data_IF_252327194812
#
_entry.id   IF_252327194812
#
_cell.length_a   1.000
_cell.length_b   1.000
_cell.length_c   1.000
_cell.angle_alpha   90.00
_cell.angle_beta   90.00
_cell.angle_gamma   90.00
#
_symmetry.space_group_name_H-M   'P 1'
#
loop_
_entity.id
_entity.type
_entity.pdbx_description
1 polymer ?
#
# COMPACT_ATOMS: atom_id res chain seq x y z
N UNK A 1 19.77 7.92 -10.71
CA UNK A 1 18.33 7.71 -10.20
C UNK A 1 18.50 7.85 -8.74
N UNK A 2 18.56 8.68 -7.84
CA UNK A 2 17.86 8.50 -6.16
C UNK A 2 17.04 7.96 -6.46
N UNK A 3 16.60 6.86 -5.40
CA UNK A 3 15.87 6.07 -4.78
C UNK A 3 14.79 7.05 -4.06
N UNK A 4 13.98 7.53 -4.34
CA UNK A 4 12.42 8.00 -3.78
C UNK A 4 12.33 7.02 -2.51
N UNK A 5 12.62 6.26 -2.09
CA UNK A 5 12.23 5.35 -0.93
C UNK A 5 12.73 5.74 0.20
N UNK A 6 12.72 5.78 1.22
CA UNK A 6 13.26 5.86 2.53
C UNK A 6 14.40 4.80 2.63
N UNK A 7 15.60 4.78 3.56
CA UNK A 7 16.16 3.36 3.56
C UNK A 7 15.60 2.44 4.33
N UNK A 8 14.43 2.44 4.40
CA UNK A 8 13.44 1.09 5.42
C UNK A 8 12.99 0.50 4.43
N UNK A 9 12.61 -0.81 4.87
CA UNK A 9 12.06 -1.72 4.16
C UNK A 9 10.68 -1.56 3.60
N UNK A 10 10.02 -2.10 2.67
CA UNK A 10 8.75 -1.58 2.30
C UNK A 10 7.30 -2.73 3.42
N UNK A 11 8.06 -3.55 3.94
CA UNK A 11 7.82 -4.47 4.99
C UNK A 11 8.27 -4.89 6.33
N UNK A 12 8.17 -5.29 7.21
CA UNK A 12 8.66 -5.38 7.96
C UNK A 12 8.03 -7.18 8.63
N UNK A 13 8.68 -8.35 9.18
CA UNK A 13 8.54 -9.77 9.73
C UNK A 13 8.89 -9.61 11.28
N UNK A 14 8.09 -9.08 12.23
CA UNK A 14 8.76 -9.24 13.60
C UNK A 14 8.55 -10.39 13.98
N UNK A 15 9.55 -11.72 14.21
CA UNK A 15 9.29 -13.40 14.41
C UNK A 15 9.37 -13.56 16.00
N UNK A 16 8.34 -14.02 16.95
CA UNK A 16 8.61 -14.43 17.92
C UNK A 16 10.00 -15.54 17.70
N UNK A 17 10.39 -15.99 19.42
CA UNK A 17 11.08 -16.78 19.74
C UNK A 17 10.83 -18.07 19.22
N UNK A 18 9.38 -17.95 19.77
CA UNK A 18 8.83 -19.34 19.30
C UNK A 18 7.61 -19.44 18.91
N UNK A 19 6.79 -19.60 17.93
CA UNK A 19 5.83 -19.71 17.49
C UNK A 19 5.05 -20.11 18.08
N UNK A 20 3.79 -20.00 18.63
CA UNK A 20 3.11 -20.91 19.42
C UNK A 20 1.51 -21.33 19.14
N UNK A 21 1.31 -20.47 17.82
CA UNK A 21 0.28 -21.39 16.29
C UNK A 21 0.10 -21.02 15.34
N UNK A 22 -0.73 -21.28 14.29
CA UNK A 22 -0.06 -21.09 13.01
C UNK A 22 -0.82 -19.85 12.69
N UNK A 23 -0.75 -18.81 13.53
CA UNK A 23 -1.35 -17.33 13.33
C UNK A 23 -0.10 -16.58 13.02
N UNK A 24 -0.62 -15.42 11.82
CA UNK A 24 -0.28 -14.61 11.77
C UNK A 24 -0.51 -13.36 12.03
N UNK A 25 0.15 -12.29 12.86
CA UNK A 25 -0.92 -10.86 12.86
C UNK A 25 -0.08 -10.16 11.71
N UNK A 26 -1.33 -9.03 11.08
CA UNK A 26 -0.93 -8.49 9.74
C UNK A 26 -1.56 -7.04 10.00
N UNK A 27 -0.55 -6.55 9.85
CA UNK A 27 -0.88 -4.86 9.54
C UNK A 27 -0.37 -4.33 8.54
N UNK A 28 -1.37 -4.33 7.40
CA UNK A 28 -0.86 -4.10 6.12
C UNK A 28 -1.05 -2.56 5.58
N UNK A 29 -1.98 -2.09 6.17
CA UNK A 29 -2.58 -0.22 6.12
C UNK A 29 -2.24 0.46 6.96
N UNK A 30 -1.14 0.12 8.24
CA UNK A 30 -0.42 0.71 9.03
C UNK A 30 0.63 1.97 9.09
N UNK A 31 1.46 1.38 7.44
CA UNK A 31 2.55 2.13 7.05
C UNK A 31 2.31 3.52 6.71
N UNK A 32 3.21 4.34 7.43
CA UNK A 32 2.84 5.84 7.12
C UNK A 32 4.12 6.21 6.21
N UNK A 33 5.49 5.11 6.06
CA UNK A 33 6.61 6.20 5.14
C UNK A 33 5.58 6.57 3.75
N UNK A 34 5.54 8.09 3.68
CA UNK A 34 5.32 8.32 2.49
C UNK A 34 6.22 9.18 1.31
N UNK A 35 6.41 8.28 0.51
CA UNK A 35 7.25 8.88 -0.51
C UNK A 35 7.37 9.96 -0.72
N UNK A 36 8.21 11.00 -0.89
CA UNK A 36 8.01 12.54 -1.36
C UNK A 36 7.61 13.01 -2.59
N UNK A 37 7.87 12.23 -3.40
CA UNK A 37 7.02 12.01 -5.17
C UNK A 37 6.00 12.36 -4.58
N UNK A 38 5.47 11.22 -4.04
CA UNK A 38 3.77 10.75 -3.76
C UNK A 38 3.09 11.91 -3.26
N UNK A 39 3.54 12.80 -2.00
CA UNK A 39 3.22 13.94 -1.60
C UNK A 39 3.32 15.13 -2.26
N UNK A 40 3.90 15.26 -3.31
CA UNK A 40 3.80 16.45 -3.87
C UNK A 40 2.82 16.13 -5.25
N UNK A 41 2.70 14.74 -5.40
CA UNK A 41 1.53 14.99 -6.56
C UNK A 41 0.19 14.64 -6.11
N UNK A 42 0.19 14.24 -5.21
CA UNK A 42 -0.98 14.44 -4.06
C UNK A 42 -2.11 15.66 -3.90
N UNK A 43 -2.68 15.62 -4.37
CA UNK A 43 -4.20 16.79 -4.00
C UNK A 43 -4.34 17.20 -3.04
N UNK A 44 -4.32 15.97 -1.82
CA UNK A 44 -4.75 16.51 -0.45
C UNK A 44 -3.35 16.92 0.29
N UNK A 45 -3.98 17.60 1.55
CA UNK A 45 -3.27 17.63 2.37
C UNK A 45 -2.86 16.56 3.66
N UNK A 46 -1.88 16.44 4.01
CA UNK A 46 -1.41 15.45 4.61
C UNK A 46 -1.94 14.93 6.15
N UNK A 47 -3.44 15.59 6.23
CA UNK A 47 -4.33 15.38 7.33
C UNK A 47 -5.24 14.02 6.44
N UNK A 48 -5.86 14.97 5.19
CA UNK A 48 -6.78 14.04 3.98
C UNK A 48 -6.15 12.82 3.85
N UNK A 49 -4.62 13.02 3.50
CA UNK A 49 -4.00 11.57 2.94
C UNK A 49 -4.03 10.36 3.59
N UNK A 50 -3.94 11.34 4.94
CA UNK A 50 -3.66 10.12 6.20
C UNK A 50 -4.80 9.02 6.25
N UNK A 51 -6.39 9.74 6.21
CA UNK A 51 -7.53 9.36 6.34
C UNK A 51 -7.65 7.56 6.31
N UNK A 52 -6.90 7.37 4.83
CA UNK A 52 -6.96 6.26 4.50
C UNK A 52 -6.12 5.13 5.53
N UNK A 53 -5.14 5.54 6.55
CA UNK A 53 -4.83 4.53 7.38
C UNK A 53 -5.22 3.60 8.38
N UNK A 54 -5.40 2.55 8.78
CA UNK A 54 -5.50 1.82 9.74
C UNK A 54 -4.54 2.26 10.93
N UNK A 55 -4.78 3.73 11.48
CA UNK A 55 -3.70 4.28 12.10
C UNK A 55 -3.73 3.28 13.03
N UNK A 56 -1.87 3.02 13.74
CA UNK A 56 -1.43 2.61 15.05
C UNK A 56 -2.14 1.00 14.95
N UNK A 57 -2.72 0.41 14.07
CA UNK A 57 -2.71 -0.73 14.28
C UNK A 57 -1.51 -1.81 14.28
N UNK A 58 -0.49 -1.39 14.42
CA UNK A 58 1.16 -2.08 13.94
C UNK A 58 1.04 -1.79 15.32
N UNK A 59 1.16 -0.76 16.06
CA UNK A 59 1.19 -0.62 17.30
C UNK A 59 0.02 -1.15 18.27
N UNK A 60 -0.36 -1.05 18.29
CA UNK A 60 -1.61 -2.05 19.11
C UNK A 60 -1.06 -3.51 18.95
N UNK A 61 -0.70 -4.36 18.13
CA UNK A 61 -0.44 -5.39 17.84
C UNK A 61 1.30 -5.60 18.10
N UNK A 62 1.79 -4.21 18.29
CA UNK A 62 3.58 -4.81 18.83
C UNK A 62 3.75 -5.59 19.77
N UNK A 63 2.90 -6.06 20.51
CA UNK A 63 3.10 -6.97 21.36
C UNK A 63 2.68 -8.62 21.04
N UNK A 64 2.28 -8.96 19.67
CA UNK A 64 2.18 -10.13 19.05
C UNK A 64 3.50 -11.20 19.49
N UNK A 65 4.48 -10.79 18.65
CA UNK A 65 5.86 -11.19 18.48
C UNK A 65 5.91 -11.84 20.52
N UNK A 66 5.75 -11.31 21.30
CA UNK A 66 6.02 -11.50 22.96
C UNK A 66 4.90 -12.63 23.30
N UNK A 67 3.96 -12.08 22.84
CA UNK A 67 2.92 -13.99 22.70
C UNK A 67 3.13 -14.98 22.04
N UNK A 68 4.29 -14.63 20.92
CA UNK A 68 4.62 -16.44 20.37
C UNK A 68 3.74 -16.33 18.99
N UNK A 69 3.39 -14.85 18.47
CA UNK A 69 2.67 -14.93 16.94
C UNK A 69 3.75 -14.18 16.46
N UNK A 70 4.45 -13.96 14.97
CA UNK A 70 4.58 -13.43 13.87
C UNK A 70 3.75 -12.02 13.91
N UNK A 71 4.55 -11.26 13.52
CA UNK A 71 3.59 -9.80 12.97
C UNK A 71 4.15 -9.32 11.56
N UNK A 72 3.46 -9.13 11.08
CA UNK A 72 4.00 -8.51 9.46
C UNK A 72 3.31 -6.96 9.90
N UNK A 73 3.93 -6.36 9.00
CA UNK A 73 3.92 -4.87 8.81
C UNK A 73 4.24 -4.16 7.78
N UNK A 74 3.21 -3.86 7.05
CA UNK A 74 4.28 -2.43 5.94
C UNK A 74 4.31 -1.27 6.42
N UNK A 75 5.37 -0.83 5.80
CA UNK A 75 6.02 0.42 6.10
C UNK A 75 5.39 1.81 5.23
N UNK A 76 4.72 1.25 3.93
CA UNK A 76 4.21 2.20 2.84
C UNK A 76 3.19 2.36 3.34
N UNK A 77 2.27 3.45 2.95
CA UNK A 77 0.84 4.03 3.09
C UNK A 77 -0.23 3.05 2.54
N UNK A 78 -1.14 2.50 3.02
CA UNK A 78 -2.53 2.40 2.27
C UNK A 78 -2.46 3.31 0.91
N UNK A 79 -2.83 4.43 1.30
CA UNK A 79 -2.76 5.71 0.37
C UNK A 79 -2.14 5.61 -1.31
N UNK A 80 -0.51 5.21 -0.74
CA UNK A 80 -0.13 5.13 -2.19
C UNK A 80 -0.07 3.64 -2.71
N UNK A 81 -0.11 2.55 -2.30
CA UNK A 81 -0.78 1.07 -2.72
C UNK A 81 -1.41 -0.36 -1.62
N UNK A 82 -2.68 -0.16 -1.64
CA UNK A 82 -3.41 -1.29 -1.10
C UNK A 82 -3.01 -2.27 -1.68
N UNK A 83 -2.42 -3.25 -0.62
CA UNK A 83 -2.16 -4.46 -0.90
C UNK A 83 -3.09 -5.85 -0.52
N UNK A 84 -4.35 -4.91 -0.40
CA UNK A 84 -5.76 -5.74 -0.63
C UNK A 84 -6.64 -5.77 -1.65
N UNK A 85 -5.72 -5.26 -2.48
CA UNK A 85 -6.45 -5.25 -3.47
C UNK A 85 -5.97 -6.24 -4.70
N UNK A 86 -6.67 -7.13 -5.81
CA UNK A 86 -6.19 -7.40 -6.72
C UNK A 86 -4.85 -6.60 -7.37
N UNK A 87 -4.06 -7.56 -7.90
CA UNK A 87 -2.75 -6.81 -9.22
C UNK A 87 -4.52 -6.30 -10.35
N UNK A 88 -3.89 -5.46 -10.74
CA UNK A 88 -4.53 -4.76 -11.74
C UNK A 88 -5.90 -4.16 -11.56
N UNK A 89 -6.22 -4.00 -10.06
CA UNK A 89 -7.91 -4.09 -9.86
C UNK A 89 -7.54 -2.36 -9.80
N UNK A 90 -7.93 -1.31 -10.93
CA UNK A 90 -8.45 0.11 -10.80
C UNK A 90 -9.77 0.59 -11.25
N UNK A 91 -9.81 1.83 -10.40
CA UNK A 91 -11.22 2.41 -11.23
C UNK A 91 -10.65 3.02 -12.35
N UNK A 92 -11.53 2.57 -13.38
CA UNK A 92 -11.72 3.29 -14.63
C UNK A 92 -11.90 4.79 -14.32
N UNK A 93 -12.27 5.48 -13.60
CA UNK A 93 -13.04 6.95 -13.40
C UNK A 93 -11.80 7.61 -12.91
N UNK A 94 -10.90 6.81 -12.34
CA UNK A 94 -9.28 7.39 -11.91
C UNK A 94 -8.40 7.78 -13.23
N UNK A 95 -8.64 7.40 -14.44
CA UNK A 95 -7.98 7.47 -15.21
C UNK A 95 -8.41 8.71 -16.98
N UNK A 96 -8.21 9.27 -17.16
CA UNK A 96 -8.69 9.78 -18.91
C UNK A 96 -8.39 9.09 -19.66
N UNK A 97 -7.52 7.81 -19.83
CA UNK A 97 -7.73 6.61 -21.13
C UNK A 97 -8.03 5.91 -20.47
N UNK A 98 -8.43 5.06 -21.72
CA UNK A 98 -8.97 3.88 -21.54
C UNK A 98 -8.35 2.81 -20.86
N UNK A 99 -8.38 1.85 -19.63
CA UNK A 99 -7.12 1.29 -19.18
C UNK A 99 -7.51 -0.28 -20.29
N UNK A 100 -6.03 -1.05 -20.41
CA UNK A 100 -5.94 -2.09 -21.02
C UNK A 100 -6.88 -3.05 -20.57
N UNK A 101 -6.99 -4.17 -21.51
CA UNK A 101 -8.14 -5.00 -20.96
C UNK A 101 -7.66 -6.26 -20.23
N UNK A 102 -6.56 -5.69 -20.03
CA UNK A 102 -5.78 -6.85 -18.89
C UNK A 102 -6.19 -6.47 -17.52
N UNK A 103 -6.76 -5.15 -17.12
CA UNK A 103 -7.11 -4.54 -15.65
C UNK A 103 -8.45 -4.94 -15.40
N UNK A 104 -8.54 -5.34 -13.75
CA UNK A 104 -9.84 -5.75 -13.21
C UNK A 104 -10.49 -4.20 -13.29
N UNK A 105 -11.49 -3.88 -13.88
CA UNK A 105 -12.56 -2.79 -13.92
C UNK A 105 -13.89 -3.24 -13.63
N UNK A 106 -14.15 -4.50 -12.89
CA UNK A 106 -15.27 -4.94 -12.50
C UNK A 106 -15.44 -5.22 -11.04
N UNK A 107 -14.10 -5.39 -10.25
CA UNK A 107 -14.42 -5.44 -8.88
C UNK A 107 -15.62 -4.59 -7.85
N UNK A 108 -16.58 -5.26 -6.96
CA UNK A 108 -17.64 -4.23 -6.46
C UNK A 108 -17.13 -4.24 -5.47
N UNK A 109 -15.89 -3.97 -5.47
CA UNK A 109 -15.12 -3.18 -4.12
C UNK A 109 -15.34 -1.87 -4.17
N UNK A 110 -16.17 -1.04 -3.11
CA UNK A 110 -16.17 0.19 -3.13
C UNK A 110 -15.02 0.91 -3.63
N UNK A 111 -15.36 2.29 -4.25
CA UNK A 111 -13.90 2.90 -4.61
C UNK A 111 -12.96 2.95 -3.35
N UNK A 112 -12.17 3.38 -2.77
CA UNK A 112 -11.16 3.77 -2.05
C UNK A 112 -11.45 5.40 -1.74
N UNK A 113 -11.52 5.30 -0.73
CA UNK A 113 -11.90 6.96 0.04
C UNK A 113 -10.43 7.54 -0.72
N UNK A 114 -9.97 7.17 -1.94
CA UNK A 114 -8.83 7.99 -2.11
C UNK A 114 -9.42 8.93 -3.10
N UNK A 115 -8.79 10.29 -2.47
CA UNK A 115 -9.09 11.89 -3.54
C UNK A 115 -8.67 11.16 -4.58
N UNK A 116 -9.18 12.16 -5.64
CA UNK A 116 -8.58 11.50 -7.39
C UNK A 116 -7.15 12.08 -7.02
N UNK A 117 -6.18 10.53 -7.36
CA UNK A 117 -4.79 11.59 -7.42
C UNK A 117 -4.88 12.43 -9.13
N UNK A 118 -3.86 13.48 -8.96
CA UNK A 118 -3.51 14.50 -9.58
C UNK A 118 -3.60 13.72 -11.16
N UNK A 119 -3.79 14.35 -12.18
CA UNK A 119 -3.74 13.98 -13.63
C UNK A 119 -2.37 13.61 -13.58
N UNK A 120 -1.59 14.00 -13.82
CA UNK A 120 -0.34 13.69 -13.73
C UNK A 120 0.36 12.38 -13.40
N UNK A 121 -0.03 12.04 -12.34
CA UNK A 121 -0.35 10.13 -11.73
C UNK A 121 -1.08 9.55 -12.51
N UNK A 122 -2.44 9.76 -13.09
CA UNK A 122 -2.96 8.93 -14.06
C UNK A 122 -2.13 8.30 -15.34
N UNK A 123 -1.08 9.67 -15.80
CA UNK A 123 -0.26 8.66 -16.81
C UNK A 123 0.81 8.23 -16.65
N UNK A 124 1.39 7.71 -15.65
CA UNK A 124 2.28 7.02 -14.89
C UNK A 124 1.88 6.17 -14.20
N UNK A 125 0.50 5.67 -13.78
CA UNK A 125 0.10 4.27 -13.27
C UNK A 125 0.50 3.44 -13.90
N UNK A 126 0.38 3.31 -15.39
CA UNK A 126 1.49 1.77 -16.23
C UNK A 126 2.31 1.77 -15.97
N UNK A 127 3.17 3.05 -15.20
CA UNK A 127 4.53 2.78 -15.40
C UNK A 127 4.56 2.75 -13.80
N UNK A 128 4.21 2.52 -12.61
CA UNK A 128 4.40 1.88 -11.65
C UNK A 128 4.32 0.22 -11.78
N UNK A 129 3.00 -0.13 -12.02
CA UNK A 129 3.39 -1.34 -12.05
C UNK A 129 4.19 -2.36 -12.95
N UNK A 130 4.47 -1.45 -13.91
CA UNK A 130 5.95 -2.00 -14.96
C UNK A 130 7.13 -1.71 -13.81
N UNK A 131 7.53 -1.20 -12.78
CA UNK A 131 8.30 -0.69 -11.95
C UNK A 131 8.55 -1.80 -11.32
N UNK A 132 7.49 -2.52 -11.41
CA UNK A 132 7.37 -3.93 -9.41
C UNK A 132 8.53 -4.98 -10.31
N UNK A 133 9.37 -5.02 -10.53
CA UNK A 133 10.11 -6.90 -11.02
C UNK A 133 9.35 -8.09 -10.59
N UNK A 134 8.26 -8.37 -11.16
CA UNK A 134 8.16 -9.67 -11.08
C UNK A 134 9.15 -10.73 -11.64
N UNK A 135 9.83 -11.16 -10.52
CA UNK A 135 10.83 -12.28 -10.78
C UNK A 135 9.73 -13.29 -10.72
N UNK A 136 8.96 -13.52 -12.43
CA UNK A 136 9.01 -14.93 -12.39
C UNK A 136 10.11 -15.89 -12.24
N UNK A 137 9.86 -16.88 -11.27
CA UNK A 137 10.29 -18.24 -11.67
C UNK A 137 9.94 -19.22 -12.25
#
# INVERSE_FOLDING_TARGET
MQSDYSDRPAFETVRPRRQVAPIIVNSSHSGRDYPERFLKLSRLNEMAIRQSEDAWVDEIFARAPHMGLPLLRANFPRAYLDVNREPYELDPKMFRDPLPEHFNTTSPVSPPALAPLPASFRKTAPSIVSAWPLKTR
#
